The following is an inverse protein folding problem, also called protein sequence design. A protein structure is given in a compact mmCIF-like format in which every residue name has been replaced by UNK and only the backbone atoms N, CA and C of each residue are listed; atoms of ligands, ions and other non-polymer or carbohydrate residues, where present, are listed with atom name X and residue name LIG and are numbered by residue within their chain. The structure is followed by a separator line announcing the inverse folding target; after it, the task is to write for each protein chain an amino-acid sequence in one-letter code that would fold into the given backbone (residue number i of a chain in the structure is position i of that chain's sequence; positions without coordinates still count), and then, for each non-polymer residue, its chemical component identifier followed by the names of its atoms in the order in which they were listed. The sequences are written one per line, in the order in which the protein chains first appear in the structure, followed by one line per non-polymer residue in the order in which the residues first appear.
data_IF_306851926446
#
_entry.id   IF_306851926446
#
_cell.length_a   1.000
_cell.length_b   1.000
_cell.length_c   1.000
_cell.angle_alpha   90.00
_cell.angle_beta   90.00
_cell.angle_gamma   90.00
#
_symmetry.space_group_name_H-M   'P 1'
#
loop_
_entity.id
_entity.type
_entity.pdbx_description
1 polymer ?
#
# COMPACT_ATOMS: atom_id res chain seq x y z
N UNK A 1 -2.06 11.88 20.16
CA UNK A 1 -2.23 10.86 18.34
C UNK A 1 -3.79 10.53 18.78
N UNK A 2 -4.23 10.27 17.36
CA UNK A 2 -5.51 10.20 17.01
C UNK A 2 -5.45 8.72 17.00
N UNK A 3 -6.80 8.41 17.86
CA UNK A 3 -6.77 6.67 18.25
C UNK A 3 -6.56 5.69 17.35
N UNK A 4 -6.99 6.16 16.59
CA UNK A 4 -7.15 5.10 15.35
C UNK A 4 -5.69 4.51 14.69
N UNK A 5 -4.72 5.65 15.23
CA UNK A 5 -3.19 5.10 14.03
C UNK A 5 -2.57 4.10 15.31
N UNK A 6 -1.40 3.36 14.60
CA UNK A 6 -0.84 2.22 15.42
C UNK A 6 0.47 2.55 14.79
N UNK A 7 1.53 2.71 15.81
CA UNK A 7 3.00 3.11 15.13
C UNK A 7 3.73 1.88 15.86
N UNK A 8 3.48 1.29 16.82
CA UNK A 8 4.16 0.31 18.12
C UNK A 8 4.36 -1.09 17.47
N UNK A 9 5.48 -0.97 16.65
CA UNK A 9 5.85 -2.11 15.75
C UNK A 9 7.14 -2.14 16.11
N UNK A 10 7.59 -3.35 16.00
CA UNK A 10 9.43 -3.92 15.73
C UNK A 10 9.27 -4.06 14.16
N UNK A 11 10.70 -3.71 13.88
CA UNK A 11 11.19 -3.98 12.42
C UNK A 11 10.74 -5.35 11.46
N UNK A 12 10.96 -6.33 12.60
CA UNK A 12 10.65 -7.73 12.76
C UNK A 12 9.28 -8.14 12.22
N UNK A 13 8.51 -7.47 13.23
CA UNK A 13 6.40 -7.32 12.96
C UNK A 13 6.46 -6.86 11.60
N UNK A 14 6.50 -6.09 11.28
CA UNK A 14 6.51 -5.42 9.74
C UNK A 14 7.13 -5.85 8.83
N UNK A 15 8.21 -6.51 8.88
CA UNK A 15 8.82 -7.66 7.91
C UNK A 15 7.62 -8.90 7.93
N UNK A 16 7.41 -9.07 8.85
CA UNK A 16 6.91 -10.54 8.95
C UNK A 16 5.22 -10.24 8.38
N UNK A 17 4.46 -8.76 8.09
CA UNK A 17 3.58 -8.96 7.45
C UNK A 17 3.88 -8.59 6.06
N UNK A 18 5.07 -7.46 5.66
CA UNK A 18 5.17 -7.07 4.29
C UNK A 18 5.68 -8.73 3.81
N UNK A 19 6.17 -9.03 4.23
CA UNK A 19 6.65 -10.68 3.49
C UNK A 19 4.81 -11.58 3.35
N UNK A 20 4.13 -11.37 4.34
CA UNK A 20 2.55 -11.74 3.88
C UNK A 20 1.98 -11.59 2.52
N UNK A 21 2.07 -9.90 2.63
CA UNK A 21 1.98 -9.06 1.06
C UNK A 21 2.29 -9.31 -0.02
N UNK A 22 3.89 -9.50 0.20
CA UNK A 22 4.42 -10.12 -0.90
C UNK A 22 4.43 -10.61 -1.36
N UNK A 23 4.53 -12.26 -0.70
CA UNK A 23 3.56 -13.92 -0.88
C UNK A 23 2.38 -13.65 -1.66
N UNK A 24 1.34 -12.83 -0.96
CA UNK A 24 0.19 -12.69 -2.13
C UNK A 24 0.26 -12.03 -3.56
N UNK A 25 0.65 -10.77 -3.22
CA UNK A 25 1.22 -10.73 -5.11
C UNK A 25 2.49 -11.50 -5.88
N UNK A 26 3.00 -11.72 -5.82
CA UNK A 26 3.89 -13.25 -5.80
C UNK A 26 2.81 -14.07 -6.92
N UNK A 27 2.32 -14.78 -5.70
CA UNK A 27 1.27 -15.16 -6.30
C UNK A 27 -0.15 -14.96 -7.10
N UNK A 28 0.11 -13.24 -7.35
CA UNK A 28 -1.58 -13.09 -8.41
C UNK A 28 -2.70 -13.22 -7.26
N UNK A 29 -2.44 -13.01 -6.08
CA UNK A 29 -3.93 -12.80 -4.90
C UNK A 29 -3.84 -11.75 -4.58
N UNK A 30 -3.60 -10.70 -5.61
CA UNK A 30 -3.84 -9.26 -5.07
C UNK A 30 -4.74 -8.45 -6.06
N UNK A 31 -5.40 -7.50 -5.67
CA UNK A 31 -6.12 -6.54 -6.33
C UNK A 31 -6.41 -5.23 -5.32
N UNK A 32 -5.85 -4.54 -6.93
CA UNK A 32 -5.63 -2.69 -6.71
C UNK A 32 -7.56 -1.95 -6.97
N UNK A 33 -7.96 -1.68 -5.91
CA UNK A 33 -9.18 -1.10 -6.08
C UNK A 33 -9.45 0.17 -6.66
N UNK A 34 -10.01 -0.08 -7.91
CA UNK A 34 -10.21 0.70 -8.77
C UNK A 34 -11.28 1.47 -9.04
N UNK A 35 -12.74 1.68 -8.01
CA UNK A 35 -13.92 1.74 -7.99
C UNK A 35 -14.13 3.58 -7.66
N UNK A 36 -15.40 4.01 -7.87
CA UNK A 36 -15.62 5.24 -7.73
C UNK A 36 -15.20 6.20 -6.69
N UNK A 37 -15.15 5.62 -5.59
CA UNK A 37 -14.68 5.85 -4.56
C UNK A 37 -12.98 5.77 -4.46
N UNK A 38 -12.56 5.90 -5.60
CA UNK A 38 -10.82 5.47 -5.62
C UNK A 38 -10.33 6.08 -6.73
N UNK A 39 -10.75 7.18 -7.25
CA UNK A 39 -10.43 8.04 -8.19
C UNK A 39 -9.08 8.73 -8.07
N UNK A 40 -8.37 8.32 -6.70
CA UNK A 40 -6.78 9.02 -6.72
C UNK A 40 -6.23 8.18 -7.58
N UNK A 41 -6.21 6.49 -7.46
CA UNK A 41 -5.72 5.68 -7.87
C UNK A 41 -5.61 5.55 -9.53
N UNK A 42 -7.01 5.39 -9.87
CA UNK A 42 -7.07 5.82 -10.95
C UNK A 42 -6.73 7.19 -11.70
N UNK A 43 -6.55 7.63 -11.01
CA UNK A 43 -6.08 9.18 -12.06
C UNK A 43 -4.22 8.74 -11.90
N UNK A 44 -3.54 8.26 -11.22
CA UNK A 44 -2.53 8.04 -10.40
C UNK A 44 -1.56 7.04 -11.57
N UNK A 45 -3.05 6.05 -11.63
CA UNK A 45 -2.24 5.07 -12.59
C UNK A 45 -2.54 5.50 -14.05
N UNK A 46 -3.59 6.38 -14.60
CA UNK A 46 -3.56 6.82 -15.60
C UNK A 46 -2.64 7.99 -16.05
N UNK A 47 -1.62 8.78 -14.97
CA UNK A 47 -0.98 10.27 -15.52
C UNK A 47 0.43 9.33 -15.58
N UNK A 48 0.76 8.05 -14.87
CA UNK A 48 2.44 7.36 -14.82
C UNK A 48 1.87 6.34 -16.12
N UNK A 49 0.79 6.22 -16.70
CA UNK A 49 0.85 4.76 -17.07
C UNK A 49 1.25 3.57 -16.86
N UNK A 50 1.28 3.49 -15.52
CA UNK A 50 1.29 2.39 -14.48
C UNK A 50 0.65 1.22 -14.86
N UNK A 51 1.00 0.35 -15.95
CA UNK A 51 0.78 -0.86 -15.91
C UNK A 51 0.79 -2.20 -15.05
N UNK A 52 -0.16 -3.12 -15.12
CA UNK A 52 0.18 -4.06 -14.22
C UNK A 52 1.54 -4.91 -13.77
N UNK A 53 2.37 -4.94 -14.71
CA UNK A 53 4.01 -5.60 -14.62
C UNK A 53 4.32 -3.99 -13.52
N UNK A 54 4.29 -2.57 -13.60
CA UNK A 54 5.06 -1.97 -13.09
C UNK A 54 4.41 -1.72 -11.74
N UNK A 55 2.71 -1.95 -11.66
CA UNK A 55 1.99 -2.11 -10.19
C UNK A 55 2.85 -3.02 -9.67
N UNK A 56 3.09 -4.49 -10.24
CA UNK A 56 3.42 -5.51 -9.80
C UNK A 56 4.94 -4.92 -8.99
N UNK A 57 5.88 -4.61 -9.74
CA UNK A 57 6.99 -4.39 -9.33
C UNK A 57 7.18 -3.20 -8.26
N UNK A 58 6.10 -1.99 -8.12
CA UNK A 58 6.47 -1.33 -6.94
C UNK A 58 5.92 -2.02 -6.07
N UNK A 59 5.09 -2.98 -5.79
CA UNK A 59 4.28 -3.39 -4.81
C UNK A 59 5.31 -4.46 -4.10
N UNK A 60 6.69 -4.98 -4.97
CA UNK A 60 7.46 -5.97 -4.54
C UNK A 60 8.63 -5.68 -4.27
N UNK A 61 8.93 -3.92 -4.13
CA UNK A 61 10.24 -3.47 -3.89
C UNK A 61 9.48 -2.62 -3.06
N UNK A 62 8.61 -2.65 -1.82
CA UNK A 62 8.20 -1.96 -0.99
C UNK A 62 8.99 -3.01 0.34
N UNK A 63 10.29 -1.65 1.30
CA UNK A 63 10.86 -2.04 2.11
C UNK A 63 9.89 -1.88 3.44
N UNK A 64 10.78 -2.60 4.24
CA UNK A 64 10.24 -2.17 5.98
C UNK A 64 10.37 -0.79 6.36
N UNK A 65 11.09 -0.45 6.06
CA UNK A 65 11.66 1.20 6.12
C UNK A 65 10.53 2.31 5.67
N UNK A 66 9.42 1.77 4.28
CA UNK A 66 8.63 2.66 3.62
C UNK A 66 7.26 2.69 4.60
N UNK A 67 7.70 1.67 5.65
CA UNK A 67 6.22 1.71 6.60
C UNK A 67 5.77 2.92 7.31
N UNK A 68 5.16 3.25 7.41
CA UNK A 68 4.37 4.81 8.28
C UNK A 68 4.09 4.26 9.32
N UNK A 69 2.58 3.55 9.38
CA UNK A 69 1.85 3.18 10.21
C UNK A 69 0.66 1.97 10.13
N UNK A 70 -0.07 1.49 11.09
CA UNK A 70 -1.22 0.85 10.77
C UNK A 70 -2.83 1.93 11.47
N UNK A 71 -4.01 1.39 10.71
CA UNK A 71 -4.96 1.72 11.11
C UNK A 71 -6.01 1.41 11.22
N UNK A 72 -6.95 1.36 12.03
CA UNK A 72 -8.12 -0.22 11.96
C UNK A 72 -9.54 0.93 10.81
N UNK A 73 -9.71 -0.21 10.21
CA UNK A 73 -10.85 -0.01 9.03
C UNK A 73 -11.79 0.87 9.90
N UNK A 74 -12.75 1.95 9.01
CA UNK A 74 -13.42 2.79 9.27
C UNK A 74 -14.56 2.76 8.70
N UNK A 75 -14.61 1.62 7.74
CA UNK A 75 -15.74 1.11 6.90
C UNK A 75 -16.75 0.29 8.45
N UNK A 76 -18.08 0.74 8.61
CA UNK A 76 -18.94 -0.25 9.55
C UNK A 76 -19.10 -1.62 9.20
N UNK A 77 -19.21 -2.22 9.75
CA UNK A 77 -19.11 -4.05 9.86
C UNK A 77 -17.50 -4.92 9.40
N UNK A 78 -16.16 -3.33 9.29
CA UNK A 78 -14.99 -4.16 8.72
C UNK A 78 -14.18 -3.74 10.27
N UNK A 79 -14.46 -2.53 10.99
CA UNK A 79 -13.70 -2.36 12.21
C UNK A 79 -13.18 -2.85 12.91
N UNK A 80 -12.86 -4.25 12.71
CA UNK A 80 -11.97 -5.34 13.23
C UNK A 80 -10.54 -5.46 12.36
N UNK A 81 -10.52 -4.92 11.10
CA UNK A 81 -9.72 -5.27 10.23
C UNK A 81 -8.63 -4.35 10.49
N UNK A 82 -7.55 -4.36 10.23
CA UNK A 82 -6.38 -3.37 10.57
C UNK A 82 -6.17 -3.17 8.65
N UNK A 83 -5.47 -2.12 8.80
CA UNK A 83 -4.56 -1.47 7.47
C UNK A 83 -3.34 -1.27 7.68
N UNK A 84 -2.89 -1.33 7.06
CA UNK A 84 -1.41 -1.33 7.08
C UNK A 84 -0.74 -0.39 5.76
N UNK A 85 -0.08 0.96 6.26
CA UNK A 85 0.10 2.12 4.89
C UNK A 85 1.95 2.05 4.89
N UNK A 86 2.55 2.00 3.68
CA UNK A 86 3.35 2.05 3.58
C UNK A 86 3.79 3.31 2.15
N UNK A 87 4.76 3.94 2.51
CA UNK A 87 5.00 5.21 1.24
C UNK A 87 6.51 4.92 0.90
N UNK A 88 6.28 4.02 -0.75
CA UNK A 88 7.68 3.68 -1.19
C UNK A 88 7.87 5.12 -1.85
N UNK A 89 9.30 5.59 -2.06
CA UNK A 89 9.91 6.35 -3.04
C UNK A 89 9.94 6.09 -4.44
N UNK A 90 9.24 5.87 -5.22
CA UNK A 90 9.60 5.20 -6.58
C UNK A 90 10.16 6.41 -7.49
N UNK A 91 11.27 5.69 -8.94
CA UNK A 91 11.21 6.70 -9.65
C UNK A 91 10.20 5.83 -11.08
N UNK A 92 9.48 7.45 -11.54
CA UNK A 92 8.39 7.07 -11.94
C UNK A 92 8.86 8.43 -13.73
N UNK A 93 8.44 7.61 -14.86
CA UNK A 93 8.20 8.20 -15.59
C UNK A 93 6.86 9.10 -16.32
N UNK A 94 6.76 10.55 -16.42
CA UNK A 94 5.65 11.09 -17.08
C UNK A 94 6.14 11.98 -18.33
N UNK A 95 5.52 11.73 -19.37
CA UNK A 95 5.76 12.59 -20.26
C UNK A 95 7.26 13.18 -20.55
N UNK A 96 8.25 11.91 -20.49
CA UNK A 96 9.28 12.06 -20.79
C UNK A 96 10.42 12.61 -20.01
N UNK A 97 9.58 12.74 -18.43
CA UNK A 97 10.24 13.43 -17.48
C UNK A 97 10.46 11.91 -16.72
N UNK A 98 11.75 12.31 -15.97
CA UNK A 98 11.62 11.22 -14.55
C UNK A 98 11.37 11.99 -12.99
N UNK A 99 10.84 11.57 -12.12
CA UNK A 99 10.48 12.11 -10.97
C UNK A 99 11.08 11.00 -10.00
N UNK A 100 11.15 11.61 -8.84
CA UNK A 100 11.15 10.54 -7.45
C UNK A 100 9.18 10.86 -6.67
N UNK A 101 8.70 9.91 -6.89
CA UNK A 101 7.45 9.94 -6.49
C UNK A 101 7.18 8.98 -5.16
N UNK A 102 6.36 9.48 -4.32
CA UNK A 102 6.22 9.18 -2.74
C UNK A 102 4.98 8.59 -3.36
N UNK A 103 5.02 7.46 -3.26
CA UNK A 103 3.42 6.25 -3.24
C UNK A 103 2.72 5.93 -2.50
N UNK A 104 1.64 7.02 -2.07
CA UNK A 104 1.50 6.22 -0.42
C UNK A 104 -0.10 4.88 -1.21
N UNK A 105 0.43 3.81 -0.29
CA UNK A 105 0.18 2.36 -0.34
C UNK A 105 -0.51 2.13 1.00
N UNK A 106 -2.27 1.47 0.88
CA UNK A 106 -2.72 0.94 1.89
C UNK A 106 -3.08 0.07 1.45
N UNK A 107 -2.83 -1.21 2.39
CA UNK A 107 -3.21 -2.64 2.42
C UNK A 107 -4.21 -3.09 3.34
N UNK A 108 -5.06 -4.51 2.64
CA UNK A 108 -5.81 -5.02 4.00
C UNK A 108 -5.13 -6.20 3.63
N UNK A 109 -5.35 -7.11 4.62
CA UNK A 109 -4.71 -8.74 4.41
C UNK A 109 -6.49 -9.18 4.56
N UNK A 110 -6.98 -9.98 3.95
CA UNK A 110 -7.96 -10.88 3.77
C UNK A 110 -7.75 -12.36 3.73
N UNK A 111 -8.01 -13.11 4.71
CA UNK A 111 -8.05 -14.85 4.66
C UNK A 111 -9.12 -15.20 3.96
N UNK A 112 -9.12 -16.27 3.23
CA UNK A 112 -9.95 -16.90 2.12
C UNK A 112 -10.12 -18.32 2.12
N UNK A 113 -10.51 -19.35 2.58
CA UNK A 113 -10.39 -20.65 2.29
C UNK A 113 -8.68 -20.61 3.20
N UNK A 114 -8.57 -20.83 3.79
CA UNK A 114 -7.38 -20.92 4.60
C UNK A 114 -6.13 -20.03 3.43
N UNK A 115 -6.81 -19.64 2.74
CA UNK A 115 -5.26 -18.37 1.82
C UNK A 115 -5.76 -16.88 2.26
N UNK A 116 -4.27 -16.60 2.34
CA UNK A 116 -4.37 -14.96 1.92
C UNK A 116 -4.41 -14.14 0.76
N UNK A 117 -5.15 -13.17 0.88
CA UNK A 117 -5.13 -12.34 -0.25
C UNK A 117 -5.15 -10.91 0.15
N UNK A 118 -4.14 -9.86 -0.47
CA UNK A 118 -4.00 -8.55 -0.16
C UNK A 118 -5.05 -7.94 -0.86
N UNK A 119 -5.86 -7.07 -0.86
CA UNK A 119 -6.29 -5.90 -1.19
C UNK A 119 -5.01 -4.32 -1.05
N UNK A 120 -5.12 -3.53 -2.01
CA UNK A 120 -4.02 -2.56 -2.00
C UNK A 120 -5.81 -1.60 -2.12
N UNK A 121 -5.89 -1.14 -1.28
CA UNK A 121 -6.94 0.06 -0.96
C UNK A 121 -6.42 1.14 -1.28
N UNK A 122 -5.06 1.86 -1.27
CA UNK A 122 -4.83 3.02 -1.53
C UNK A 122 -3.48 3.02 -2.74
N UNK A 123 -3.07 3.23 -3.49
CA UNK A 123 -2.33 3.16 -4.57
C UNK A 123 -2.28 4.25 -5.39
N UNK A 124 -1.80 5.69 -4.98
CA UNK A 124 -1.60 7.17 -5.68
C UNK A 124 -0.57 7.49 -5.12
N UNK A 125 -0.23 8.67 -5.45
CA UNK A 125 0.51 9.32 -5.18
C UNK A 125 0.59 10.46 -3.79
N UNK A 126 1.74 10.13 -2.74
CA UNK A 126 1.25 10.97 -1.72
C UNK A 126 0.79 12.38 -1.70
N UNK A 127 -0.36 12.72 -0.80
CA UNK A 127 -0.87 13.74 -0.82
C UNK A 127 -0.84 15.01 0.24
N UNK A 128 -0.24 14.15 0.96
CA UNK A 128 0.49 14.99 2.29
C UNK A 128 1.50 14.42 3.18
N UNK A 129 1.78 14.64 4.08
CA UNK A 129 3.41 14.55 5.07
C UNK A 129 3.40 13.11 4.98
N UNK A 130 4.38 13.12 5.06
CA UNK A 130 4.51 10.86 5.29
C UNK A 130 5.53 11.57 6.44
N UNK A 131 4.99 9.95 7.57
CA UNK A 131 5.50 10.02 8.48
C UNK A 131 5.87 8.62 8.68
N UNK A 132 7.16 8.38 8.49
CA UNK A 132 7.74 6.95 8.58
C UNK A 132 8.26 6.46 9.73
N UNK A 133 7.88 5.20 10.06
CA UNK A 133 8.37 4.55 11.60
C UNK A 133 9.70 4.17 11.84
N UNK A 134 10.26 4.25 10.75
CA UNK A 134 12.00 3.50 10.33
C UNK A 134 13.07 4.79 9.86
N UNK A 135 12.38 5.59 9.55
CA UNK A 135 13.05 6.36 8.88
C UNK A 135 13.36 7.82 9.94
#
# INVERSE_FOLDING_TARGET
MNKNYNQNYTKEEISAILAKIKDCIRNDRFTISLNENRQENINFIREYNIRSDIQKNILLNIEVEDFCHSLKNKKRGYEYETLYVFAPRVKLSHVGKCEMVNIYTKFNIITISQQNRTVVISFHKANKQIDYLFK
#
